data_IF_136627491406
#
_entry.id   IF_136627491406
#
_cell.length_a   1.000
_cell.length_b   1.000
_cell.length_c   1.000
_cell.angle_alpha   90.00
_cell.angle_beta   90.00
_cell.angle_gamma   90.00
#
_symmetry.space_group_name_H-M   'P 1'
#
loop_
_entity.id
_entity.type
_entity.pdbx_description
1 polymer ?
#
# COMPACT_ATOMS: atom_id res chain seq x y z
N UNK A 1 -9.89 13.91 13.37
CA UNK A 1 -10.82 13.26 12.84
C UNK A 1 -10.42 11.57 13.80
N UNK A 2 -11.20 10.83 13.72
CA UNK A 2 -11.01 9.82 14.40
C UNK A 2 -12.12 8.64 13.26
N UNK A 3 -11.18 7.70 12.83
CA UNK A 3 -11.65 7.02 11.88
C UNK A 3 -12.23 5.76 12.37
N UNK A 4 -13.33 5.78 12.40
CA UNK A 4 -14.37 4.75 13.08
C UNK A 4 -14.29 2.89 12.10
N UNK A 5 -13.67 2.23 12.75
CA UNK A 5 -13.66 0.96 11.38
C UNK A 5 -14.23 0.06 11.79
N UNK A 6 -15.63 -0.64 10.95
CA UNK A 6 -16.41 -1.55 11.43
C UNK A 6 -15.72 -3.34 10.53
N UNK A 7 -14.64 -3.36 10.56
CA UNK A 7 -14.12 -3.97 9.48
C UNK A 7 -12.85 -4.54 10.35
N UNK A 8 -12.50 -5.53 10.20
CA UNK A 8 -11.23 -6.23 10.92
C UNK A 8 -9.78 -6.40 10.41
N UNK A 9 -10.10 -6.11 8.80
CA UNK A 9 -9.19 -6.61 7.59
C UNK A 9 -9.15 -5.24 6.85
N UNK A 10 -7.81 -4.70 6.73
CA UNK A 10 -7.59 -3.92 5.45
C UNK A 10 -6.11 -4.45 4.88
N UNK A 11 -6.19 -3.57 3.48
CA UNK A 11 -5.08 -4.09 2.25
C UNK A 11 -4.51 -2.74 2.52
N UNK A 12 -3.48 -2.72 2.54
CA UNK A 12 -2.32 -1.71 2.24
C UNK A 12 -1.17 -1.78 1.67
N UNK A 13 -0.86 -0.86 0.38
CA UNK A 13 0.48 -0.78 -0.29
C UNK A 13 1.06 0.54 -0.31
N UNK A 14 2.79 0.82 -0.30
CA UNK A 14 3.19 1.74 -0.24
C UNK A 14 4.41 1.78 -1.58
N UNK A 15 4.30 2.69 -2.28
CA UNK A 15 4.92 2.92 -3.49
C UNK A 15 5.82 3.92 -3.53
N UNK A 16 7.03 3.96 -3.96
CA UNK A 16 8.00 5.27 -3.80
C UNK A 16 9.53 4.92 -4.90
N UNK A 17 10.09 6.10 -4.51
CA UNK A 17 11.68 5.61 -4.75
C UNK A 17 12.71 4.63 -3.96
N UNK A 18 14.12 4.97 -4.55
CA UNK A 18 14.79 4.39 -3.95
C UNK A 18 15.96 5.04 -3.29
N UNK A 19 16.66 4.73 -2.48
CA UNK A 19 17.87 5.31 -1.80
C UNK A 19 18.94 4.80 -2.54
N UNK A 20 20.11 5.19 -2.14
CA UNK A 20 21.50 4.42 -3.05
C UNK A 20 21.86 3.11 -2.64
N UNK A 21 21.56 2.65 -1.40
CA UNK A 21 21.33 1.05 -1.31
C UNK A 21 19.60 0.15 -1.42
N UNK A 22 19.15 0.82 -2.26
CA UNK A 22 17.87 0.53 -2.89
C UNK A 22 16.64 0.52 -1.66
N UNK A 23 17.01 1.21 -0.68
CA UNK A 23 15.57 0.75 0.32
C UNK A 23 14.84 1.54 -0.22
N UNK A 24 13.60 1.24 -0.32
CA UNK A 24 12.40 2.42 -0.49
C UNK A 24 12.03 3.51 0.49
N UNK A 25 11.75 4.68 -0.77
CA UNK A 25 11.37 5.90 0.28
C UNK A 25 10.23 6.16 -0.59
N UNK A 26 8.95 5.73 0.99
CA UNK A 26 8.01 6.32 0.43
C UNK A 26 7.21 7.71 -0.65
N UNK A 27 6.47 7.10 -1.18
CA UNK A 27 5.87 8.21 -2.11
C UNK A 27 4.53 8.29 -2.12
N UNK A 28 3.99 7.55 -2.15
CA UNK A 28 2.53 7.35 -2.42
C UNK A 28 1.90 5.86 -1.04
N UNK A 29 1.23 5.86 -0.43
CA UNK A 29 0.59 5.28 0.86
C UNK A 29 -1.14 5.40 0.37
N UNK A 30 -2.00 3.92 0.98
CA UNK A 30 -2.85 4.01 0.34
C UNK A 30 -3.59 2.91 1.16
N UNK A 31 -4.49 2.50 1.77
CA UNK A 31 -5.16 1.33 2.28
C UNK A 31 -6.43 1.54 2.07
N UNK A 32 -7.36 0.45 2.66
CA UNK A 32 -8.68 0.22 2.10
C UNK A 32 -8.93 -0.94 2.96
N UNK A 33 -10.22 -0.47 3.81
CA UNK A 33 -10.67 -2.14 4.53
C UNK A 33 -11.69 -3.34 3.88
N UNK A 34 -12.17 -4.12 3.88
CA UNK A 34 -12.62 -5.24 3.31
C UNK A 34 -13.75 -5.17 3.20
N UNK A 35 -14.78 -4.32 3.67
CA UNK A 35 -15.75 -3.85 3.51
C UNK A 35 -15.61 -2.44 3.03
N UNK A 36 -14.76 -2.35 2.12
CA UNK A 36 -14.67 -0.38 1.33
C UNK A 36 -15.37 0.70 2.09
N UNK A 37 -16.07 0.48 3.78
CA UNK A 37 -16.29 1.42 4.45
C UNK A 37 -15.54 2.42 4.51
N UNK A 38 -14.06 2.58 4.68
CA UNK A 38 -12.93 3.63 5.15
C UNK A 38 -11.90 3.16 4.25
N UNK A 39 -11.28 4.09 3.18
CA UNK A 39 -10.43 4.39 2.41
C UNK A 39 -9.55 5.56 2.65
N UNK A 40 -8.11 5.19 2.37
CA UNK A 40 -7.54 6.27 2.89
C UNK A 40 -6.31 6.34 1.71
N UNK A 41 -5.81 7.55 1.13
CA UNK A 41 -4.37 7.89 -0.02
C UNK A 41 -3.80 8.91 0.43
N UNK A 42 -2.43 9.08 0.46
CA UNK A 42 -1.77 10.38 0.28
C UNK A 42 -0.57 10.34 -0.39
N UNK A 43 0.04 11.33 -0.80
CA UNK A 43 1.39 11.45 -1.41
C UNK A 43 2.12 11.59 -0.18
N UNK A 44 3.29 11.26 0.05
CA UNK A 44 4.26 11.69 0.92
C UNK A 44 5.05 12.90 0.26
N UNK A 45 5.94 13.82 1.05
CA UNK A 45 6.58 14.89 1.05
C UNK A 45 8.25 14.20 0.67
N UNK A 46 8.67 14.42 -0.08
CA UNK A 46 10.08 14.06 -0.33
C UNK A 46 10.93 14.04 1.06
N UNK A 47 12.20 13.50 1.84
CA UNK A 47 12.75 13.85 2.85
C UNK A 47 13.68 14.54 2.80
N UNK A 48 14.26 15.07 1.59
CA UNK A 48 14.99 16.05 1.10
C UNK A 48 14.94 16.76 -0.13
N UNK A 49 15.64 17.41 -0.79
CA UNK A 49 15.64 17.93 -2.02
C UNK A 49 16.22 16.93 -3.34
N UNK A 50 15.68 17.01 -4.16
CA UNK A 50 16.46 16.32 -5.41
C UNK A 50 17.55 16.37 -5.58
N UNK A 51 18.48 17.82 -5.35
CA UNK A 51 20.26 17.90 -5.51
C UNK A 51 20.53 17.40 -4.46
N UNK A 52 20.10 16.79 -2.87
CA UNK A 52 20.96 16.51 -2.43
C UNK A 52 20.71 15.03 -2.66
N UNK A 53 20.22 14.23 -3.18
CA UNK A 53 20.35 12.66 -3.43
C UNK A 53 21.77 12.64 -4.49
N UNK A 54 22.39 11.14 -3.91
CA UNK A 54 23.68 10.68 -4.81
C UNK A 54 22.85 10.75 -6.41
N UNK A 55 24.27 11.01 -7.05
CA UNK A 55 23.56 11.18 -8.80
C UNK A 55 23.02 9.48 -9.27
N UNK A 56 23.68 8.17 -8.81
CA UNK A 56 22.87 6.89 -8.82
C UNK A 56 21.35 7.17 -8.47
N UNK A 57 21.35 8.15 -7.60
CA UNK A 57 20.10 7.71 -7.06
C UNK A 57 18.57 8.39 -7.66
N UNK A 58 19.27 9.58 -8.06
CA UNK A 58 18.59 10.71 -9.24
C UNK A 58 18.26 10.17 -10.18
N UNK A 59 19.09 9.44 -10.74
CA UNK A 59 18.94 8.64 -12.33
C UNK A 59 18.07 7.40 -12.66
N UNK A 60 17.98 6.97 -11.21
CA UNK A 60 17.32 5.71 -11.13
C UNK A 60 15.40 6.06 -10.71
N UNK A 61 15.58 7.04 -9.55
CA UNK A 61 14.11 8.07 -9.34
C UNK A 61 13.75 8.71 -10.26
N UNK A 62 14.19 9.24 -10.93
CA UNK A 62 14.18 9.71 -12.58
C UNK A 62 13.12 8.81 -13.67
N UNK A 63 14.19 8.12 -13.78
CA UNK A 63 13.49 7.05 -14.43
C UNK A 63 11.72 6.29 -13.99
N UNK A 64 12.24 6.10 -12.31
CA UNK A 64 11.03 5.58 -11.28
C UNK A 64 9.79 6.30 -11.45
N UNK A 65 9.94 7.85 -11.34
CA UNK A 65 9.42 8.55 -11.65
C UNK A 65 8.14 8.95 -13.16
N UNK A 66 8.82 8.46 -14.30
CA UNK A 66 8.49 8.45 -15.71
C UNK A 66 7.82 7.54 -15.94
N UNK A 67 8.44 6.19 -16.05
CA UNK A 67 7.29 5.09 -15.52
C UNK A 67 7.10 4.33 -15.33
N UNK A 68 7.31 4.26 -13.54
CA UNK A 68 6.20 3.63 -12.75
C UNK A 68 5.42 4.04 -11.92
N UNK A 69 5.75 5.31 -11.61
CA UNK A 69 5.33 6.41 -10.64
C UNK A 69 4.20 7.19 -10.83
N UNK A 70 4.76 7.67 -11.98
CA UNK A 70 3.63 9.27 -12.53
C UNK A 70 3.94 10.47 -11.46
N UNK A 71 4.47 10.14 -10.49
CA UNK A 71 4.93 11.46 -9.38
C UNK A 71 6.52 11.90 -9.46
N UNK A 72 6.08 13.07 -9.10
CA UNK A 72 7.26 13.57 -9.28
C UNK A 72 8.51 14.17 -8.11
N UNK A 73 9.65 14.09 -7.55
CA UNK A 73 10.46 13.70 -6.34
C UNK A 73 9.51 15.13 -5.39
N UNK A 74 9.63 15.98 -5.88
CA UNK A 74 9.19 17.21 -5.42
C UNK A 74 7.85 17.81 -5.24
N UNK A 75 7.05 16.40 -5.61
CA UNK A 75 5.61 16.91 -5.46
C UNK A 75 5.35 17.01 -4.06
N UNK A 76 4.34 18.04 -3.47
CA UNK A 76 4.34 18.54 -2.32
C UNK A 76 3.23 16.81 -1.42
N UNK A 77 2.91 16.78 -0.60
CA UNK A 77 2.58 16.35 0.15
C UNK A 77 2.40 16.04 1.84
N UNK A 78 1.96 14.79 2.24
CA UNK A 78 1.86 14.71 4.14
C UNK A 78 3.46 13.85 4.11
N UNK A 79 3.75 14.77 5.41
CA UNK A 79 4.96 14.82 5.81
C UNK A 79 5.44 12.98 6.35
N UNK A 80 7.04 12.46 6.03
CA UNK A 80 7.32 10.98 6.70
C UNK A 80 6.39 10.75 8.14
N UNK A 81 6.73 11.74 9.31
CA UNK A 81 6.17 11.86 10.16
C UNK A 81 4.71 11.37 10.23
N UNK A 82 3.71 12.06 9.64
CA UNK A 82 2.34 11.83 9.76
C UNK A 82 2.13 10.80 8.97
N UNK A 83 2.98 10.17 7.81
CA UNK A 83 2.64 8.84 7.75
C UNK A 83 3.08 7.70 8.46
N UNK A 84 4.35 8.18 8.90
CA UNK A 84 4.46 7.01 10.31
C UNK A 84 3.44 6.89 11.39
N UNK A 85 2.91 7.84 11.67
CA UNK A 85 1.50 8.36 12.41
C UNK A 85 0.55 7.53 11.93
N UNK A 86 0.17 7.57 11.02
CA UNK A 86 -0.99 6.52 10.39
C UNK A 86 -0.81 5.33 9.82
N UNK A 87 0.21 5.12 9.80
CA UNK A 87 1.14 3.62 9.98
C UNK A 87 1.41 2.94 11.16
N UNK A 88 1.27 3.29 12.80
CA UNK A 88 0.84 3.35 13.75
C UNK A 88 -0.27 3.02 14.59
N UNK A 89 -1.54 4.03 13.61
CA UNK A 89 -2.70 4.22 14.19
C UNK A 89 -3.94 3.76 13.42
N UNK A 90 -3.36 2.58 13.13
CA UNK A 90 -4.14 1.44 12.70
C UNK A 90 -4.70 1.06 13.68
N UNK A 91 -6.21 0.50 13.95
CA UNK A 91 -7.08 0.59 15.10
C UNK A 91 -6.72 -0.92 15.59
N UNK A 92 -6.53 -1.19 17.04
CA UNK A 92 -6.56 -2.29 17.25
C UNK A 92 -7.53 -3.43 17.25
N UNK A 93 -8.80 -3.15 16.53
CA UNK A 93 -9.64 -3.68 15.71
C UNK A 93 -9.37 -4.12 14.44
N UNK A 94 -8.38 -3.88 14.03
CA UNK A 94 -7.71 -4.56 12.64
C UNK A 94 -7.02 -5.75 13.31
N UNK A 95 -7.22 -6.47 12.86
CA UNK A 95 -6.56 -8.04 13.13
C UNK A 95 -5.66 -8.41 11.91
N UNK A 96 -6.13 -8.35 10.97
CA UNK A 96 -5.50 -8.66 9.08
C UNK A 96 -4.93 -7.44 8.58
N UNK A 97 -3.60 -7.51 7.97
CA UNK A 97 -3.02 -6.37 7.12
C UNK A 97 -2.79 -7.58 6.02
N UNK A 98 -3.37 -7.31 4.74
CA UNK A 98 -2.80 -7.37 3.62
C UNK A 98 -1.94 -6.62 2.70
N UNK A 99 -1.03 -6.83 2.07
CA UNK A 99 -0.02 -6.13 1.54
C UNK A 99 0.47 -7.30 0.18
N UNK A 100 0.90 -6.54 -0.50
CA UNK A 100 1.49 -7.46 -1.84
C UNK A 100 2.92 -7.19 -1.53
N UNK A 101 3.80 -6.60 -1.39
CA UNK A 101 5.36 -5.69 -1.24
C UNK A 101 6.00 -6.37 -0.33
N UNK A 102 7.11 -6.83 0.07
CA UNK A 102 7.72 -7.64 1.55
C UNK A 102 8.27 -6.01 2.24
N UNK A 103 8.33 -5.27 1.40
CA UNK A 103 8.98 -4.23 1.90
C UNK A 103 8.16 -2.49 2.38
N UNK A 104 7.03 -3.64 2.75
CA UNK A 104 6.16 -2.79 3.42
C UNK A 104 5.88 -3.00 4.48
N UNK A 105 6.44 -4.49 5.16
CA UNK A 105 6.28 -4.70 6.51
C UNK A 105 7.22 -3.87 7.68
N UNK A 106 8.54 -3.13 6.93
CA UNK A 106 9.52 -2.42 7.88
C UNK A 106 8.32 -1.05 8.42
N UNK A 107 7.16 -0.06 7.63
CA UNK A 107 6.57 0.36 7.97
C UNK A 107 5.38 0.36 8.60
N UNK A 108 4.97 -1.53 9.25
CA UNK A 108 3.85 -1.96 9.73
C UNK A 108 4.60 -2.49 10.99
N UNK A 109 5.58 -2.92 11.16
CA UNK A 109 6.38 -3.31 12.31
C UNK A 109 5.43 -2.60 13.99
N UNK A 110 5.41 -2.12 13.95
CA UNK A 110 4.53 -1.11 15.10
C UNK A 110 3.39 -1.93 15.68
N UNK A 111 2.81 -2.89 15.08
CA UNK A 111 1.63 -3.75 15.50
C UNK A 111 1.97 -5.61 15.37
N UNK A 112 2.45 -5.69 16.78
CA UNK A 112 3.07 -7.21 17.34
C UNK A 112 0.95 -7.92 17.67
N UNK A 113 0.17 -6.83 17.53
CA UNK A 113 -0.89 -8.11 17.25
C UNK A 113 -1.58 -8.60 16.41
N UNK A 114 -1.04 -7.58 15.20
CA UNK A 114 -1.90 -7.51 14.20
C UNK A 114 -0.97 -8.90 12.75
N UNK A 115 -1.74 -9.92 11.94
CA UNK A 115 -1.77 -10.86 11.24
C UNK A 115 -1.45 -9.72 9.80
N UNK A 116 0.47 -10.09 9.34
CA UNK A 116 0.24 -9.04 8.08
C UNK A 116 0.63 -10.51 6.99
N UNK A 117 -0.10 -10.37 6.25
CA UNK A 117 0.15 -11.67 4.70
C UNK A 117 0.23 -11.04 3.78
N UNK A 118 1.14 -11.36 3.15
CA UNK A 118 2.09 -11.26 1.61
C UNK A 118 1.10 -12.03 0.79
N UNK A 119 0.56 -11.09 -0.01
CA UNK A 119 0.22 -11.46 -1.45
C UNK A 119 0.75 -11.99 -2.81
N UNK A 120 2.28 -11.24 -2.39
CA UNK A 120 3.22 -11.99 -3.44
C UNK A 120 3.21 -13.34 -3.56
N UNK A 121 3.05 -13.73 -4.57
CA UNK A 121 2.92 -15.37 -5.25
C UNK A 121 1.78 -16.38 -4.53
N UNK A 122 0.87 -15.53 -4.05
CA UNK A 122 -0.27 -16.09 -3.67
C UNK A 122 -1.05 -15.41 -4.61
N UNK A 123 -1.13 -14.25 -5.17
CA UNK A 123 -2.17 -13.92 -6.42
C UNK A 123 -1.72 -13.48 -7.50
N UNK A 124 -2.23 -13.62 -8.56
CA UNK A 124 -1.65 -12.90 -10.04
C UNK A 124 -1.14 -11.32 -9.38
N UNK A 125 0.00 -10.88 -10.22
CA UNK A 125 0.66 -9.87 -10.32
C UNK A 125 -1.08 -9.04 -10.81
N UNK A 126 0.07 -7.80 -9.73
CA UNK A 126 -1.42 -6.43 -9.74
C UNK A 126 -1.78 -5.97 -10.79
N UNK A 127 -0.80 -5.50 -11.95
CA UNK A 127 -0.92 -4.93 -13.20
C UNK A 127 -2.32 -5.77 -14.33
N UNK A 128 -2.27 -7.18 -13.66
CA UNK A 128 -3.24 -8.16 -14.37
C UNK A 128 -4.32 -8.06 -14.09
N UNK A 129 -4.42 -7.78 -13.17
CA UNK A 129 -6.26 -7.18 -12.10
C UNK A 129 -6.53 -6.54 -12.63
N UNK A 130 -7.88 -6.57 -13.10
CA UNK A 130 -8.47 -5.20 -13.54
C UNK A 130 -8.84 -4.63 -12.24
N UNK A 131 -9.12 -3.07 -12.85
CA UNK A 131 -9.13 -1.82 -12.06
C UNK A 131 -10.24 -1.00 -12.69
N UNK A 132 -11.43 -0.61 -11.92
CA UNK A 132 -12.59 -0.40 -12.33
C UNK A 132 -12.82 1.80 -11.76
N UNK A 133 -11.39 1.63 -11.31
CA UNK A 133 -11.73 3.26 -10.86
C UNK A 133 -10.00 3.71 -10.67
N UNK A 134 -9.86 5.07 -11.62
CA UNK A 134 -8.52 5.91 -11.33
C UNK A 134 -7.93 6.80 -10.17
N UNK A 135 -6.98 6.82 -9.62
CA UNK A 135 -6.35 7.71 -8.43
C UNK A 135 -5.98 9.04 -8.85
N UNK A 136 -6.53 9.72 -8.15
CA UNK A 136 -6.86 11.12 -8.51
C UNK A 136 -5.53 11.68 -8.76
N UNK A 137 -4.62 11.08 -8.26
CA UNK A 137 -2.90 11.81 -8.65
C UNK A 137 -2.14 11.53 -9.49
N UNK A 138 -3.13 10.36 -10.44
CA UNK A 138 -2.51 9.51 -11.65
C UNK A 138 -3.34 10.12 -12.89
N UNK A 139 -2.93 10.79 -13.60
CA UNK A 139 -3.84 11.93 -14.74
C UNK A 139 -4.50 10.25 -15.25
N UNK A 140 -5.79 10.46 -16.32
CA UNK A 140 -6.31 9.74 -16.89
C UNK A 140 -5.51 9.10 -18.71
N UNK A 141 -4.22 9.56 -18.42
CA UNK A 141 -3.65 8.86 -19.49
C UNK A 141 -2.41 8.19 -19.29
N UNK A 142 -2.35 7.55 -18.26
CA UNK A 142 -1.43 6.82 -17.46
C UNK A 142 -1.57 5.55 -17.11
N UNK A 143 -2.85 4.25 -17.90
CA UNK A 143 -2.73 3.23 -17.20
C UNK A 143 -1.94 2.19 -16.87
N UNK A 144 -0.41 3.07 -17.06
CA UNK A 144 0.22 1.90 -16.62
C UNK A 144 1.41 1.77 -15.09
N UNK A 145 0.92 2.94 -14.99
CA UNK A 145 1.90 3.10 -13.48
C UNK A 145 1.23 2.71 -11.75
N UNK A 146 2.38 2.02 -11.41
CA UNK A 146 1.99 1.33 -10.07
C UNK A 146 1.58 2.35 -9.53
N UNK A 147 0.19 2.54 -8.81
CA UNK A 147 -0.10 3.53 -7.76
C UNK A 147 -1.03 2.44 -6.45
N UNK A 148 -0.77 3.17 -5.70
CA UNK A 148 -1.09 2.49 -4.44
C UNK A 148 -2.39 2.56 -4.18
N UNK A 149 -3.16 3.03 -4.42
CA UNK A 149 -4.34 2.90 -4.75
C UNK A 149 -5.35 2.04 -5.43
N UNK A 150 -4.67 1.80 -6.33
CA UNK A 150 -5.01 1.07 -7.23
C UNK A 150 -4.67 -0.32 -7.15
N UNK A 151 -3.04 -0.94 -6.39
CA UNK A 151 -2.93 -1.64 -5.89
C UNK A 151 -4.10 -2.64 -4.85
N UNK A 152 -4.27 -1.62 -3.79
CA UNK A 152 -4.82 -1.78 -2.28
C UNK A 152 -6.47 -2.70 -3.11
N UNK A 153 -6.87 -1.36 -3.91
CA UNK A 153 -8.33 -1.57 -4.86
C UNK A 153 -7.96 -3.47 -5.14
N UNK A 154 -7.01 -3.73 -6.66
CA UNK A 154 -7.29 -4.78 -6.86
C UNK A 154 -6.92 -5.78 -6.18
N UNK A 155 -6.28 -5.59 -4.97
CA UNK A 155 -5.90 -6.43 -3.66
C UNK A 155 -7.31 -7.32 -3.32
N UNK A 156 -7.83 -6.12 -2.65
CA UNK A 156 -8.89 -6.16 -2.22
C UNK A 156 -10.52 -7.02 -3.11
N UNK A 157 -10.61 -6.63 -4.16
CA UNK A 157 -11.12 -7.29 -5.41
C UNK A 157 -11.02 -8.73 -5.45
N UNK A 158 -9.47 -9.34 -5.36
CA UNK A 158 -9.69 -9.91 -5.86
C UNK A 158 -9.68 -10.93 -4.38
N UNK A 159 -9.24 -10.31 -2.75
CA UNK A 159 -9.56 -11.37 -1.96
C UNK A 159 -10.69 -11.99 -1.96
N UNK A 160 -11.57 -10.76 -2.30
CA UNK A 160 -12.99 -10.91 -2.07
C UNK A 160 -13.62 -11.69 -2.99
N UNK A 161 -13.16 -11.75 -4.20
CA UNK A 161 -13.69 -12.49 -5.32
C UNK A 161 -13.31 -14.19 -5.18
N UNK A 162 -11.94 -14.47 -4.45
CA UNK A 162 -11.29 -15.79 -4.38
C UNK A 162 -11.84 -16.62 -2.70
N UNK A 163 -12.34 -15.41 -1.90
CA UNK A 163 -13.04 -15.74 -0.84
C UNK A 163 -14.28 -16.51 -0.80
N UNK A 164 -15.31 -15.98 -1.98
CA UNK A 164 -16.18 -16.97 -2.61
C UNK A 164 -15.34 -18.30 -2.87
N UNK A 165 -14.13 -18.83 -2.85
CA UNK A 165 -13.74 -20.03 -2.89
C UNK A 165 -12.77 -20.62 -2.38
N UNK A 166 -12.26 -19.56 -1.47
CA UNK A 166 -11.49 -20.37 0.16
C UNK A 166 -12.00 -20.92 1.00
N UNK A 167 -11.94 -21.73 1.05
CA UNK A 167 -12.51 -22.50 2.42
C UNK A 167 -12.26 -22.04 4.12
N UNK A 168 -13.23 -21.58 4.35
CA UNK A 168 -13.82 -21.32 5.79
C UNK A 168 -12.81 -22.32 6.64
N UNK A 169 -11.90 -21.52 7.21
CA UNK A 169 -11.32 -22.91 8.17
C UNK A 169 -12.02 -23.52 9.12
N UNK A 170 -12.36 -24.68 9.17
CA UNK A 170 -13.79 -25.12 9.93
C UNK A 170 -12.74 -24.83 11.51
N UNK A 171 -13.78 -24.45 12.50
CA UNK A 171 -13.22 -23.97 13.59
C UNK A 171 -13.11 -25.61 14.00
N UNK A 172 -11.51 -25.47 15.22
CA UNK A 172 -11.38 -26.31 15.42
C UNK A 172 -12.56 -27.44 16.04
N UNK A 173 -12.61 -28.90 15.81
CA UNK A 173 -13.84 -29.70 16.72
C UNK A 173 -13.51 -29.53 18.32
N UNK A 174 -13.90 -28.75 19.14
CA UNK A 174 -14.06 -28.86 20.56
C UNK A 174 -14.81 -30.54 20.99
N UNK A 175 -13.80 -31.52 20.56
CA UNK A 175 -14.27 -32.69 21.09
C UNK A 175 -14.49 -32.84 22.99
N UNK A 176 -15.55 -33.05 23.27
CA UNK A 176 -15.65 -33.28 24.72
C UNK A 176 -14.91 -34.26 25.72
#
# INVERSE_FOLDING_TARGET
EEMEFRCDTIFIDIQGFTDDIGTLIPKEVAWITLDATAEFQAIIEAPCEWKSLATKSQIINDYLSKTRLGISWNQPGMSHSRMRTFCTQIPPEINIIYTYHFQVKRFLTMHPHQRIIFLCGRIPQLNNLREKKYCTYHQKFTQNFNCATANVRRMREHVLSTQAEMPVATPPETHP
#
